data_IF_585040783144
#
_entry.id   IF_585040783144
#
_cell.length_a   1.000
_cell.length_b   1.000
_cell.length_c   1.000
_cell.angle_alpha   90.00
_cell.angle_beta   90.00
_cell.angle_gamma   90.00
#
_symmetry.space_group_name_H-M   'P 1'
#
loop_
_entity.id
_entity.type
_entity.pdbx_description
1 polymer ?
#
# COMPACT_ATOMS: atom_id res chain seq x y z
N UNK A 1 -0.41 -27.30 4.78
CA UNK A 1 -1.02 -26.07 5.33
C UNK A 1 -2.10 -24.83 4.25
N UNK A 2 -3.08 -24.84 4.51
CA UNK A 2 -3.84 -23.60 3.64
C UNK A 2 -3.68 -22.19 4.17
N UNK A 3 -2.94 -21.44 3.53
CA UNK A 3 -3.07 -20.41 4.19
C UNK A 3 -4.59 -19.67 3.51
N UNK A 4 -5.24 -18.80 4.34
CA UNK A 4 -6.63 -18.51 3.61
C UNK A 4 -6.35 -17.25 3.01
N UNK A 5 -5.95 -16.74 2.31
CA UNK A 5 -5.51 -15.36 1.49
C UNK A 5 -6.76 -14.54 1.36
N UNK A 6 -7.49 -14.15 2.25
CA UNK A 6 -8.20 -12.85 1.78
C UNK A 6 -8.12 -11.45 1.01
N UNK A 7 -8.71 -11.28 -0.02
CA UNK A 7 -8.32 -10.05 -0.78
C UNK A 7 -9.84 -9.39 -0.42
N UNK A 8 -9.68 -8.26 0.35
CA UNK A 8 -10.73 -7.09 0.38
C UNK A 8 -10.58 -6.19 -0.68
N UNK A 9 -11.40 -6.20 -1.67
CA UNK A 9 -11.68 -4.58 -1.90
C UNK A 9 -11.88 -3.21 -1.09
N UNK A 10 -11.46 -3.00 -0.25
CA UNK A 10 -11.61 -1.78 0.57
C UNK A 10 -12.51 -0.84 -0.35
N UNK A 11 -13.60 -0.80 -0.39
CA UNK A 11 -14.47 0.42 -0.72
C UNK A 11 -14.09 1.19 0.50
N UNK A 12 -13.26 2.01 0.02
CA UNK A 12 -12.89 2.76 0.94
C UNK A 12 -14.00 3.82 1.96
N UNK A 13 -14.52 4.06 2.87
CA UNK A 13 -15.15 4.91 3.43
C UNK A 13 -14.97 6.23 2.80
N UNK A 14 -15.38 6.18 1.78
CA UNK A 14 -15.31 7.72 0.76
C UNK A 14 -17.16 8.08 1.18
N UNK A 15 -17.02 8.48 2.48
CA UNK A 15 -18.22 9.40 2.14
C UNK A 15 -18.69 9.98 0.50
N UNK A 16 -18.56 9.66 -0.22
CA UNK A 16 -19.17 10.11 -1.43
C UNK A 16 -18.61 9.08 -2.93
N UNK A 17 -19.95 7.91 -3.64
CA UNK A 17 -20.25 7.50 -4.36
C UNK A 17 -18.43 7.52 -5.28
N UNK A 18 -17.46 6.41 -4.86
CA UNK A 18 -17.07 6.04 -5.85
C UNK A 18 -17.40 5.09 -6.35
N UNK A 19 -17.59 4.75 -7.67
CA UNK A 19 -17.76 3.49 -8.13
C UNK A 19 -16.11 2.63 -7.98
N UNK A 20 -16.09 1.51 -7.02
CA UNK A 20 -15.42 0.86 -6.98
C UNK A 20 -15.06 0.26 -8.45
N UNK A 21 -14.23 0.10 -9.14
CA UNK A 21 -13.31 -0.86 -9.72
C UNK A 21 -12.33 -1.95 -8.93
N UNK A 22 -13.03 -2.70 -9.15
CA UNK A 22 -12.26 -4.06 -8.54
C UNK A 22 -11.01 -4.44 -9.52
N UNK A 23 -9.96 -3.99 -9.07
CA UNK A 23 -8.62 -4.22 -9.32
C UNK A 23 -8.01 -5.86 -8.87
N UNK A 24 -8.50 -6.72 -9.75
CA UNK A 24 -8.38 -8.13 -9.76
C UNK A 24 -6.97 -7.78 -11.41
N UNK A 25 -6.31 -6.72 -10.85
CA UNK A 25 -4.92 -6.88 -12.36
C UNK A 25 -4.11 -7.67 -11.77
N UNK A 26 -3.78 -8.53 -12.46
CA UNK A 26 -2.82 -9.58 -12.81
C UNK A 26 -1.53 -9.18 -12.51
N UNK A 27 -0.95 -8.95 -11.59
CA UNK A 27 0.41 -8.21 -10.97
C UNK A 27 1.45 -8.95 -12.37
N UNK A 28 1.46 -9.57 -13.42
CA UNK A 28 2.47 -10.40 -13.93
C UNK A 28 3.34 -9.28 -14.58
N UNK A 29 3.39 -7.96 -14.90
CA UNK A 29 4.32 -6.79 -15.31
C UNK A 29 5.33 -6.11 -14.68
N UNK A 30 5.16 -6.39 -13.45
CA UNK A 30 5.93 -5.29 -12.53
C UNK A 30 7.53 -5.34 -12.85
N UNK A 31 7.56 -4.54 -13.92
CA UNK A 31 9.29 -3.95 -14.08
C UNK A 31 9.94 -3.40 -12.45
N UNK A 32 9.95 -4.34 -11.49
CA UNK A 32 11.27 -3.67 -10.24
C UNK A 32 12.66 -2.80 -10.84
N UNK A 33 11.74 -1.53 -10.50
CA UNK A 33 13.53 -0.53 -10.79
C UNK A 33 13.74 -0.77 -9.12
N UNK A 34 14.44 -1.75 -9.19
CA UNK A 34 14.48 -1.19 -7.20
C UNK A 34 15.50 -0.40 -6.88
N UNK A 35 14.93 1.19 -7.06
CA UNK A 35 15.67 2.50 -6.27
C UNK A 35 16.15 1.61 -4.88
N UNK A 36 17.10 1.29 -4.33
CA UNK A 36 17.85 1.72 -3.65
C UNK A 36 18.13 3.15 -2.46
N UNK A 37 17.45 2.81 -0.96
CA UNK A 37 17.00 3.75 -0.20
C UNK A 37 17.98 4.91 0.43
N UNK A 38 18.94 5.55 -0.32
CA UNK A 38 19.57 6.70 0.34
C UNK A 38 20.24 7.61 -0.70
N UNK A 39 19.16 8.02 -1.31
CA UNK A 39 19.23 9.75 -1.98
C UNK A 39 17.66 9.98 -2.05
N UNK A 40 16.99 10.56 -1.33
CA UNK A 40 16.16 11.88 -1.39
C UNK A 40 16.45 12.88 -2.87
N UNK A 41 16.40 12.34 -3.93
CA UNK A 41 16.62 13.39 -5.16
C UNK A 41 15.35 14.50 -5.09
N UNK A 42 15.41 15.65 -4.14
CA UNK A 42 14.49 16.57 -4.60
C UNK A 42 14.81 16.79 -6.08
N UNK A 43 14.42 16.98 -6.35
CA UNK A 43 14.02 17.31 -8.12
C UNK A 43 13.02 17.82 -8.20
N UNK A 44 13.60 19.57 -7.85
CA UNK A 44 12.96 21.10 -7.99
C UNK A 44 12.55 20.91 -9.67
N UNK A 45 12.00 19.61 -10.15
CA UNK A 45 11.10 20.25 -11.31
C UNK A 45 9.72 20.38 -11.11
N UNK A 46 8.95 21.82 -11.56
CA UNK A 46 7.59 22.14 -11.24
C UNK A 46 7.12 21.48 -12.17
N UNK A 47 6.28 20.37 -12.11
CA UNK A 47 5.05 20.18 -12.44
C UNK A 47 4.36 19.73 -11.52
N UNK A 48 3.12 20.34 -11.12
CA UNK A 48 2.42 20.26 -9.63
C UNK A 48 1.54 19.09 -9.25
N UNK A 49 2.10 18.06 -9.29
CA UNK A 49 1.34 17.14 -8.52
C UNK A 49 2.05 16.62 -7.31
N UNK A 50 1.90 17.22 -5.75
CA UNK A 50 2.62 17.21 -4.92
C UNK A 50 2.00 15.78 -4.51
N UNK A 51 3.00 14.57 -4.83
CA UNK A 51 2.64 13.58 -4.03
C UNK A 51 2.96 13.22 -2.54
N UNK A 52 1.75 12.62 -1.95
CA UNK A 52 1.89 12.95 -0.22
C UNK A 52 3.27 12.31 -0.21
N UNK A 53 3.72 12.10 1.09
CA UNK A 53 5.22 11.70 1.55
C UNK A 53 5.02 10.12 2.27
N UNK A 54 6.10 9.76 2.01
CA UNK A 54 6.19 8.29 2.70
C UNK A 54 5.76 8.16 3.92
N UNK A 55 5.77 9.10 4.92
CA UNK A 55 5.26 9.11 6.26
C UNK A 55 3.96 9.24 6.50
N UNK A 56 3.27 10.19 5.55
CA UNK A 56 2.11 10.59 5.04
C UNK A 56 1.56 8.76 4.89
N UNK A 57 1.73 8.34 3.65
CA UNK A 57 1.33 6.67 3.20
C UNK A 57 1.74 5.88 4.61
N UNK A 58 2.60 6.38 5.49
CA UNK A 58 2.50 4.87 6.42
C UNK A 58 1.34 5.01 7.36
N UNK A 59 1.79 6.48 7.72
CA UNK A 59 0.31 6.81 8.71
C UNK A 59 -0.90 6.30 8.40
N UNK A 60 -1.38 6.36 6.89
CA UNK A 60 -2.50 6.12 6.11
C UNK A 60 -2.92 4.57 6.29
N UNK A 61 -1.62 3.69 6.28
CA UNK A 61 -1.60 2.06 6.36
C UNK A 61 -1.89 1.91 8.00
N UNK A 62 -1.32 2.29 8.68
CA UNK A 62 -1.55 2.45 10.61
C UNK A 62 -2.70 2.38 10.64
N UNK A 63 -3.26 3.39 10.11
CA UNK A 63 -4.34 3.61 10.58
C UNK A 63 -5.81 2.87 10.20
N UNK A 64 -5.69 1.58 9.44
CA UNK A 64 -6.34 0.10 9.08
C UNK A 64 -5.46 -0.36 10.18
N UNK A 65 -5.04 -0.84 10.96
CA UNK A 65 -4.71 -1.87 11.37
C UNK A 65 -4.66 -1.38 13.03
N UNK A 66 -5.73 -1.16 13.89
CA UNK A 66 -5.82 -0.58 15.29
C UNK A 66 -5.26 -1.47 16.16
N UNK A 67 -4.19 -1.16 17.02
CA UNK A 67 -2.98 -2.06 17.43
C UNK A 67 -1.74 -1.61 16.38
N UNK A 68 -1.67 -1.67 15.77
CA UNK A 68 -0.17 -1.58 14.96
C UNK A 68 0.53 -0.64 15.12
N UNK A 69 1.74 -0.52 15.25
CA UNK A 69 2.47 0.70 15.21
C UNK A 69 3.73 0.33 14.11
N UNK A 70 4.91 1.50 14.38
CA UNK A 70 5.61 1.76 13.55
C UNK A 70 6.90 0.11 13.15
N UNK A 71 7.05 -0.48 14.19
CA UNK A 71 7.85 -1.82 14.19
C UNK A 71 7.14 -2.93 13.55
N UNK A 72 5.61 -2.81 13.13
CA UNK A 72 5.20 -3.78 12.55
C UNK A 72 5.16 -3.83 11.03
N UNK A 73 6.32 -2.85 10.63
CA UNK A 73 6.10 -1.97 9.29
C UNK A 73 7.04 -3.46 8.43
N UNK A 74 6.63 -4.06 7.41
CA UNK A 74 7.63 -4.83 6.80
C UNK A 74 8.06 -3.89 5.32
N UNK A 75 7.66 -4.83 3.97
CA UNK A 75 8.12 -4.01 2.93
C UNK A 75 7.34 -2.51 2.56
N UNK A 76 7.96 -1.26 2.25
CA UNK A 76 7.52 -0.42 2.01
C UNK A 76 8.40 0.48 0.81
N UNK A 77 7.59 0.17 -0.61
CA UNK A 77 7.94 0.85 -1.55
C UNK A 77 6.97 1.89 -2.24
N UNK A 78 7.77 2.58 -3.05
CA UNK A 78 7.35 3.46 -4.21
C UNK A 78 7.26 2.88 -5.40
N UNK A 79 5.97 2.69 -5.88
CA UNK A 79 5.60 1.94 -7.39
C UNK A 79 5.42 2.68 -8.49
N UNK A 80 5.43 2.64 -10.11
CA UNK A 80 4.50 3.20 -10.80
C UNK A 80 3.86 1.88 -11.65
N UNK A 81 2.61 2.09 -11.36
CA UNK A 81 1.58 1.51 -12.39
C UNK A 81 0.81 1.87 -13.13
N UNK A 82 1.13 1.69 -14.22
CA UNK A 82 0.10 2.76 -15.74
C UNK A 82 0.82 4.24 -15.47
N UNK A 83 1.60 4.47 -15.02
CA UNK A 83 1.68 5.79 -15.19
C UNK A 83 1.35 6.43 -13.57
N UNK A 84 1.09 5.80 -12.80
CA UNK A 84 0.85 6.69 -11.15
C UNK A 84 1.45 6.23 -10.76
N UNK A 85 2.12 6.80 -9.69
CA UNK A 85 2.85 6.63 -8.27
C UNK A 85 1.83 6.15 -7.58
N UNK A 86 2.52 5.07 -7.09
CA UNK A 86 1.64 4.05 -5.90
C UNK A 86 2.77 3.59 -4.77
N UNK A 87 2.76 3.87 -3.10
CA UNK A 87 2.74 3.00 -2.46
C UNK A 87 2.48 1.77 -1.61
N UNK A 88 3.08 1.06 -2.04
CA UNK A 88 3.10 -0.39 -1.32
C UNK A 88 3.62 -0.12 0.01
N UNK A 89 2.77 -0.72 0.87
CA UNK A 89 2.96 -0.50 2.24
C UNK A 89 2.76 -1.82 3.01
N UNK A 90 3.57 -2.66 3.57
CA UNK A 90 2.99 -4.07 4.22
C UNK A 90 2.99 -3.80 5.95
N UNK A 91 2.09 -4.42 6.29
CA UNK A 91 2.28 -4.43 7.96
C UNK A 91 1.66 -5.82 8.13
N UNK A 92 3.23 -6.41 9.36
CA UNK A 92 2.71 -7.69 10.06
C UNK A 92 2.50 -7.52 11.53
N UNK A 93 1.01 -7.80 11.54
CA UNK A 93 0.09 -7.78 13.14
C UNK A 93 -0.77 -8.90 13.39
N UNK A 94 -0.57 -9.32 15.04
CA UNK A 94 -1.65 -10.56 14.81
C UNK A 94 -1.19 -11.09 14.43
N UNK A 95 -0.78 -12.17 13.41
CA UNK A 95 -0.45 -13.09 12.33
C UNK A 95 -0.88 -12.88 11.52
N UNK A 96 -0.97 -11.29 11.05
CA UNK A 96 -1.55 -11.18 9.87
C UNK A 96 -0.40 -10.41 8.73
N UNK A 97 -0.49 -10.47 7.65
CA UNK A 97 0.11 -9.36 6.75
C UNK A 97 -1.19 -8.66 6.35
N UNK A 98 -1.14 -7.40 6.67
CA UNK A 98 -1.61 -6.42 5.46
C UNK A 98 -1.13 -5.91 4.60
N UNK A 99 -1.26 -5.84 3.91
CA UNK A 99 -0.57 -5.06 2.04
C UNK A 99 -1.68 -3.97 1.61
N UNK A 100 -1.48 -2.94 1.45
CA UNK A 100 -2.01 -1.23 1.30
C UNK A 100 -1.02 -0.73 -0.07
N UNK A 101 -2.01 -0.77 -0.87
CA UNK A 101 -1.54 0.16 -2.22
C UNK A 101 -2.21 1.32 -1.99
N UNK A 102 -1.54 2.72 -1.86
CA UNK A 102 -1.95 4.17 -1.56
C UNK A 102 -1.78 4.98 -2.62
N UNK A 103 -2.49 5.14 -3.30
CA UNK A 103 -2.32 6.53 -4.71
C UNK A 103 -1.48 7.69 -4.11
N UNK A 104 -0.15 7.53 -4.34
CA UNK A 104 0.41 8.76 -3.84
C UNK A 104 0.23 10.34 -4.04
N UNK A 105 -0.51 10.14 -5.10
CA UNK A 105 -1.18 11.76 -5.84
C UNK A 105 -2.06 12.22 -4.72
N UNK A 106 -2.92 11.18 -4.38
CA UNK A 106 -4.41 11.81 -3.72
C UNK A 106 -4.05 10.66 -1.90
N UNK A 107 -3.51 10.04 -1.27
CA UNK A 107 -3.44 9.27 -0.53
C UNK A 107 -4.62 8.13 0.08
N UNK A 108 -5.33 7.98 -1.36
CA UNK A 108 -6.25 7.09 -1.16
C UNK A 108 -5.86 5.61 -1.06
N UNK A 109 -6.73 5.12 -0.12
CA UNK A 109 -5.93 3.17 -0.56
C UNK A 109 -6.29 2.82 -1.82
N UNK A 110 -6.16 2.28 -2.46
CA UNK A 110 -6.44 1.69 -3.76
C UNK A 110 -6.41 0.14 -3.79
N UNK A 111 -5.99 -0.47 -3.19
CA UNK A 111 -5.80 -1.75 -2.87
C UNK A 111 -5.67 -2.14 -1.58
N UNK A 112 -5.92 -3.28 -1.07
CA UNK A 112 -5.83 -3.85 0.18
C UNK A 112 -5.85 -5.48 0.11
N UNK A 113 -4.53 -6.18 0.41
CA UNK A 113 -4.33 -7.69 0.86
C UNK A 113 -4.51 -7.80 2.70
N UNK A 114 -4.96 -9.16 2.98
CA UNK A 114 -5.04 -9.28 4.42
C UNK A 114 -4.86 -11.11 4.08
N UNK A 115 -3.79 -11.63 4.53
CA UNK A 115 -2.85 -12.73 4.79
C UNK A 115 -2.86 -13.21 5.82
N UNK A 116 -3.80 -14.39 6.58
CA UNK A 116 -3.68 -14.79 7.87
C UNK A 116 -2.79 -16.09 8.22
N UNK A 117 -1.80 -15.91 8.75
CA UNK A 117 -0.87 -17.26 8.87
C UNK A 117 -1.52 -17.71 10.47
N UNK A 118 -2.14 -19.32 9.76
CA UNK A 118 -2.32 -19.87 10.88
C UNK A 118 -0.91 -20.62 11.66
N UNK A 119 -1.33 -20.22 13.12
CA UNK A 119 -0.03 -21.42 13.76
C UNK A 119 -1.08 -22.95 14.23
N UNK A 120 -0.78 -23.47 12.87
CA UNK A 120 -1.17 -24.97 13.77
C UNK A 120 0.28 -24.95 14.64
N UNK A 121 -0.10 -25.79 15.99
CA UNK A 121 0.83 -26.27 16.94
C UNK A 121 0.30 -27.58 16.88
#
# INVERSE_FOLDING_TARGET
MKNKTVKFAIFGIALLGALGIAYGASRKYRNRNKVSNDTVYINNNANNSQNITMEKAKSIALAQVPGANQSHFGKIDLDYDYGRAVYEIEIFYNNSKYEFDIDASTGKIIGTEVKHYNRNY
#
